data_IF_096966434077
#
_entry.id   IF_096966434077
#
_cell.length_a   1.000
_cell.length_b   1.000
_cell.length_c   1.000
_cell.angle_alpha   90.00
_cell.angle_beta   90.00
_cell.angle_gamma   90.00
#
_symmetry.space_group_name_H-M   'P 1'
#
loop_
_entity.id
_entity.type
_entity.pdbx_description
1 polymer ?
#
# COMPACT_ATOMS: atom_id res chain seq x y z
N UNK A 1 10.53 6.71 6.08
CA UNK A 1 11.60 6.69 4.87
C UNK A 1 11.54 8.01 4.28
N UNK A 2 10.81 8.62 3.38
CA UNK A 2 11.21 9.82 2.39
C UNK A 2 10.90 11.33 3.20
N UNK A 3 10.40 10.62 4.38
CA UNK A 3 10.57 12.58 5.12
C UNK A 3 11.77 12.50 5.70
N UNK A 4 12.15 11.25 6.84
CA UNK A 4 13.26 10.95 7.26
C UNK A 4 14.91 10.93 6.02
N UNK A 5 14.61 10.53 4.61
CA UNK A 5 15.43 11.22 3.68
C UNK A 5 16.08 12.51 3.18
N UNK A 6 14.57 13.52 3.58
CA UNK A 6 14.47 14.20 3.43
C UNK A 6 15.39 15.54 4.68
N UNK A 7 14.65 14.97 5.62
CA UNK A 7 15.42 15.77 6.68
C UNK A 7 17.13 15.61 6.86
N UNK A 8 17.56 14.37 6.33
CA UNK A 8 19.00 14.09 5.95
C UNK A 8 19.50 14.73 4.85
N UNK A 9 18.79 15.04 3.94
CA UNK A 9 19.03 16.27 2.71
C UNK A 9 18.84 17.40 3.09
N UNK A 10 18.28 17.80 3.96
CA UNK A 10 18.73 19.09 4.27
C UNK A 10 19.47 19.30 4.88
N UNK A 11 20.51 18.56 5.65
CA UNK A 11 21.38 19.64 6.63
C UNK A 11 22.58 18.94 5.58
N UNK A 12 22.70 17.76 4.49
CA UNK A 12 23.79 17.56 3.58
C UNK A 12 23.60 18.77 2.88
N UNK A 13 22.46 18.84 2.17
CA UNK A 13 22.62 19.47 0.57
C UNK A 13 21.73 21.37 0.99
N UNK A 14 20.90 21.56 2.00
CA UNK A 14 20.23 22.47 2.47
C UNK A 14 18.76 22.44 1.86
N UNK A 15 18.01 23.00 1.93
CA UNK A 15 16.42 23.04 2.07
C UNK A 15 16.54 23.66 0.26
N UNK A 16 17.04 24.35 0.11
CA UNK A 16 16.80 24.91 -1.14
C UNK A 16 16.98 23.42 -2.53
N UNK A 17 17.95 22.80 -2.49
CA UNK A 17 18.47 21.75 -3.40
C UNK A 17 17.37 20.64 -2.88
N UNK A 18 17.08 20.30 -1.97
CA UNK A 18 16.52 19.46 -1.07
C UNK A 18 14.93 19.75 -1.98
N UNK A 19 14.35 20.88 -1.83
CA UNK A 19 13.00 20.75 -2.40
C UNK A 19 12.83 21.54 -3.69
N UNK A 20 13.87 21.05 -4.92
CA UNK A 20 13.86 20.65 -5.92
C UNK A 20 13.93 19.22 -6.56
N UNK A 21 13.94 18.37 -5.05
CA UNK A 21 14.22 16.98 -5.50
C UNK A 21 12.97 16.48 -5.45
N UNK A 22 12.20 15.22 -6.43
CA UNK A 22 11.14 14.66 -6.85
C UNK A 22 11.37 13.06 -5.73
N UNK A 23 10.81 14.04 -4.66
CA UNK A 23 11.03 13.07 -3.08
C UNK A 23 9.60 12.22 -2.93
N UNK A 24 9.67 10.73 -2.51
CA UNK A 24 8.17 9.99 -2.29
C UNK A 24 8.36 8.66 -2.62
N UNK A 25 6.89 8.35 -1.98
CA UNK A 25 7.03 7.07 -2.40
C UNK A 25 6.34 6.67 -3.63
N UNK A 26 6.54 5.27 -4.41
CA UNK A 26 6.20 5.25 -6.03
C UNK A 26 4.70 5.87 -6.15
N UNK A 27 3.81 5.31 -5.18
CA UNK A 27 2.21 5.79 -5.47
C UNK A 27 2.24 7.14 -5.18
N UNK A 28 2.65 8.36 -4.29
CA UNK A 28 2.65 9.41 -3.90
C UNK A 28 3.07 9.77 -5.22
N UNK A 29 4.49 9.80 -6.12
CA UNK A 29 5.09 10.32 -7.02
C UNK A 29 4.10 10.19 -8.29
N UNK A 30 3.29 8.58 -8.33
CA UNK A 30 2.42 8.64 -9.67
C UNK A 30 0.85 9.64 -9.60
N UNK A 31 0.36 9.74 -7.81
CA UNK A 31 -0.92 10.22 -8.39
C UNK A 31 -0.27 11.76 -8.25
N UNK A 32 0.79 12.34 -7.79
CA UNK A 32 1.18 13.88 -8.58
C UNK A 32 1.26 14.13 -9.48
N UNK A 33 1.66 13.53 -10.53
CA UNK A 33 1.65 13.56 -11.95
C UNK A 33 0.27 13.50 -12.64
N UNK A 34 -0.29 12.12 -11.79
CA UNK A 34 -1.96 12.29 -12.54
C UNK A 34 -2.43 13.35 -12.37
N UNK A 35 -2.32 13.91 -10.99
CA UNK A 35 -3.19 15.36 -10.43
C UNK A 35 -2.72 16.35 -11.62
N UNK A 36 -1.89 16.43 -11.59
CA UNK A 36 -0.79 18.08 -12.29
C UNK A 36 -0.85 17.82 -13.83
N UNK A 37 -0.86 17.22 -14.77
CA UNK A 37 -1.19 16.26 -15.96
C UNK A 37 -1.82 15.71 -16.33
N UNK A 38 -2.97 15.05 -16.10
CA UNK A 38 -3.94 14.13 -16.74
C UNK A 38 -5.60 14.43 -15.95
N UNK A 39 -5.54 14.57 -15.07
CA UNK A 39 -7.12 14.64 -13.77
C UNK A 39 -6.75 15.03 -12.76
N UNK A 40 -6.75 16.15 -12.48
CA UNK A 40 -7.30 17.06 -11.14
C UNK A 40 -7.82 16.26 -10.39
N UNK A 41 -9.54 15.76 -11.09
CA UNK A 41 -10.45 15.80 -10.47
C UNK A 41 -10.34 14.41 -9.90
N UNK A 42 -9.28 13.96 -9.78
CA UNK A 42 -8.98 12.10 -9.78
C UNK A 42 -9.24 11.57 -8.30
N UNK A 43 -10.43 11.11 -7.59
CA UNK A 43 -10.20 10.55 -6.31
C UNK A 43 -9.43 9.43 -6.02
N UNK A 44 -8.81 9.27 -4.71
CA UNK A 44 -8.08 8.26 -4.18
C UNK A 44 -8.65 7.34 -3.67
N UNK A 45 -9.02 6.00 -4.08
CA UNK A 45 -9.51 5.10 -3.05
C UNK A 45 -8.73 4.61 -2.95
N UNK A 46 -8.66 3.61 -0.90
CA UNK A 46 -8.07 2.79 -0.38
C UNK A 46 -8.47 1.57 -0.19
N UNK A 47 -7.37 0.40 0.01
CA UNK A 47 -8.11 -1.05 0.28
C UNK A 47 -9.69 -1.18 0.99
N UNK A 48 -9.62 -0.54 1.69
CA UNK A 48 -11.02 -0.22 2.67
C UNK A 48 -12.37 0.23 2.03
N UNK A 49 -11.73 1.69 1.36
CA UNK A 49 -13.01 1.69 0.04
C UNK A 49 -13.50 0.66 -1.06
N UNK A 50 -12.04 0.24 -1.89
CA UNK A 50 -12.17 -0.56 -2.99
C UNK A 50 -13.02 -1.96 -2.16
N UNK A 51 -12.70 -2.68 -1.27
CA UNK A 51 -13.31 -3.67 -0.51
C UNK A 51 -14.75 -3.11 -0.06
N UNK A 52 -15.12 -1.93 0.28
CA UNK A 52 -16.87 -1.94 0.45
C UNK A 52 -17.44 -2.03 -0.61
N UNK A 53 -16.84 -1.26 -1.52
CA UNK A 53 -17.99 -1.43 -3.25
C UNK A 53 -17.58 -2.52 -3.69
N UNK A 54 -16.85 -3.46 -3.69
CA UNK A 54 -16.60 -5.44 -4.15
C UNK A 54 -17.72 -5.64 -3.19
N UNK A 55 -17.81 -5.66 -2.19
CA UNK A 55 -18.93 -6.23 -1.02
C UNK A 55 -20.23 -5.65 -1.33
N UNK A 56 -20.49 -4.47 -1.88
CA UNK A 56 -21.98 -4.12 -2.54
C UNK A 56 -22.24 -4.70 -3.78
N UNK A 57 -21.29 -4.72 -4.57
CA UNK A 57 -21.58 -4.85 -6.23
C UNK A 57 -21.44 -6.60 -5.80
N UNK A 58 -21.17 -7.43 -4.98
CA UNK A 58 -21.21 -8.53 -4.52
C UNK A 58 -22.55 -8.61 -4.01
N UNK A 59 -23.31 -8.12 -3.61
CA UNK A 59 -24.44 -8.24 -2.74
C UNK A 59 -25.46 -8.17 -3.78
N UNK A 60 -25.34 -7.35 -5.16
CA UNK A 60 -26.50 -7.32 -5.81
C UNK A 60 -26.62 -8.65 -7.07
N UNK A 61 -25.46 -9.40 -7.01
CA UNK A 61 -24.94 -10.17 -8.03
C UNK A 61 -25.35 -12.39 -7.09
N UNK A 62 -24.98 -12.08 -5.51
CA UNK A 62 -24.90 -13.00 -5.27
C UNK A 62 -25.80 -13.38 -3.92
N UNK A 63 -26.22 -14.26 -3.66
CA UNK A 63 -27.31 -14.54 -2.56
C UNK A 63 -27.22 -14.42 -1.38
N UNK A 64 -28.33 -13.54 -0.43
CA UNK A 64 -27.98 -12.79 0.52
C UNK A 64 -27.55 -13.84 1.43
N UNK A 65 -27.19 -15.53 1.47
CA UNK A 65 -26.77 -16.05 2.89
C UNK A 65 -25.27 -16.11 2.50
N UNK A 66 -24.32 -15.42 1.41
CA UNK A 66 -23.02 -15.47 1.50
C UNK A 66 -22.61 -14.98 2.01
N UNK A 67 -21.33 -15.37 1.94
CA UNK A 67 -20.38 -14.48 3.19
C UNK A 67 -19.36 -13.49 2.75
N UNK A 68 -20.24 -12.20 2.18
CA UNK A 68 -19.64 -11.39 1.28
C UNK A 68 -18.30 -10.36 1.87
N UNK A 69 -17.84 -10.64 2.86
CA UNK A 69 -16.54 -9.97 3.58
C UNK A 69 -15.61 -11.13 2.48
N UNK A 70 -15.87 -12.16 3.21
CA UNK A 70 -14.71 -13.16 2.24
C UNK A 70 -14.37 -13.15 0.99
N UNK A 71 -15.78 -13.09 0.33
CA UNK A 71 -15.69 -13.19 -0.86
C UNK A 71 -15.16 -11.53 -1.69
N UNK A 72 -15.56 -10.72 -0.85
CA UNK A 72 -14.91 -9.16 -1.57
C UNK A 72 -13.28 -9.31 -1.32
N UNK A 73 -12.58 -9.76 -0.46
CA UNK A 73 -11.27 -9.64 0.18
C UNK A 73 -10.80 -10.49 -1.39
N UNK A 74 -11.21 -11.86 -1.62
CA UNK A 74 -10.87 -12.69 -2.44
C UNK A 74 -10.83 -11.97 -3.95
N UNK A 75 -11.94 -11.12 -4.31
CA UNK A 75 -12.19 -10.73 -5.69
C UNK A 75 -11.20 -8.87 -5.59
N UNK A 76 -10.90 -8.87 -4.77
CA UNK A 76 -9.92 -7.65 -4.36
C UNK A 76 -8.26 -8.17 -4.64
N UNK A 77 -7.82 -9.53 -4.02
CA UNK A 77 -7.06 -10.14 -4.30
C UNK A 77 -6.59 -10.08 -6.01
N UNK A 78 -8.20 -10.59 -6.31
CA UNK A 78 -7.65 -11.22 -8.18
C UNK A 78 -7.54 -9.93 -8.50
N UNK A 79 -8.14 -8.72 -8.70
CA UNK A 79 -8.38 -7.14 -9.16
C UNK A 79 -7.25 -6.82 -9.13
N UNK A 80 -6.17 -6.69 -8.03
CA UNK A 80 -5.06 -6.15 -7.61
C UNK A 80 -4.26 -7.19 -8.19
N UNK A 81 -4.51 -8.51 -8.31
CA UNK A 81 -2.91 -9.50 -9.45
C UNK A 81 -3.46 -9.26 -10.83
N UNK A 82 -4.25 -9.22 -11.57
CA UNK A 82 -4.46 -8.60 -12.28
C UNK A 82 -4.13 -7.24 -13.16
N UNK A 83 -4.27 -6.04 -12.49
CA UNK A 83 -3.07 -4.77 -12.58
C UNK A 83 -1.81 -4.69 -12.28
N UNK A 84 -1.23 -5.99 -11.21
CA UNK A 84 0.31 -6.21 -11.30
C UNK A 84 0.59 -7.17 -12.24
N UNK A 85 -0.13 -8.00 -13.01
CA UNK A 85 0.46 -8.19 -14.06
C UNK A 85 -0.24 -8.37 -15.42
N UNK A 86 -0.74 -6.84 -15.25
CA UNK A 86 -1.34 -6.69 -16.48
C UNK A 86 -0.61 -7.06 -17.90
N UNK A 87 -0.58 -7.32 -18.78
CA UNK A 87 0.10 -7.77 -20.35
C UNK A 87 0.89 -8.36 -19.99
N UNK A 88 1.01 -9.67 -19.17
CA UNK A 88 1.35 -11.02 -18.74
C UNK A 88 0.89 -12.34 -18.74
N UNK A 89 1.13 -13.32 -19.58
CA UNK A 89 0.68 -14.31 -19.48
C UNK A 89 0.16 -15.19 -18.60
N UNK A 90 0.37 -14.46 -17.19
CA UNK A 90 0.18 -14.74 -15.36
C UNK A 90 -1.24 -14.24 -15.44
N UNK A 91 -2.10 -13.07 -16.05
CA UNK A 91 -3.33 -12.65 -15.80
C UNK A 91 -4.68 -13.53 -16.24
N UNK A 92 -4.92 -14.67 -16.45
CA UNK A 92 -5.96 -15.30 -16.96
C UNK A 92 -5.98 -16.49 -16.66
N UNK A 93 -5.16 -17.50 -16.46
CA UNK A 93 -5.78 -19.14 -15.84
C UNK A 93 -5.61 -18.97 -14.64
N UNK A 94 -5.30 -17.94 -13.39
CA UNK A 94 -5.42 -17.67 -12.36
C UNK A 94 -7.30 -16.81 -11.53
N UNK A 95 -7.66 -16.78 -13.14
CA UNK A 95 -9.04 -15.88 -12.61
C UNK A 95 -9.96 -17.20 -12.35
N UNK A 96 -9.64 -17.93 -13.42
CA UNK A 96 -10.91 -19.34 -13.04
C UNK A 96 -10.31 -20.31 -11.87
N UNK A 97 -9.21 -20.33 -11.29
CA UNK A 97 -8.63 -20.93 -10.16
C UNK A 97 -9.44 -20.49 -8.76
N UNK A 98 -9.71 -18.43 -9.04
CA UNK A 98 -10.32 -17.80 -7.55
C UNK A 98 -11.73 -17.79 -7.88
N UNK A 99 -12.29 -18.27 -9.35
CA UNK A 99 -13.64 -17.79 -9.12
C UNK A 99 -14.06 -19.45 -8.48
N UNK A 100 -13.15 -20.56 -8.97
CA UNK A 100 -13.77 -22.15 -8.39
C UNK A 100 -13.77 -22.45 -7.02
N UNK A 101 -12.40 -21.74 -6.19
CA UNK A 101 -12.38 -21.56 -5.11
C UNK A 101 -13.42 -20.98 -4.51
N UNK A 102 -13.85 -19.76 -4.48
CA UNK A 102 -15.53 -19.09 -3.82
C UNK A 102 -16.27 -19.79 -4.08
N UNK A 103 -16.67 -20.96 -5.06
CA UNK A 103 -18.02 -21.45 -5.15
C UNK A 103 -19.01 -20.03 -5.89
N UNK A 104 -18.40 -19.46 -6.72
CA UNK A 104 -19.35 -18.37 -7.80
C UNK A 104 -19.27 -18.94 -9.37
N UNK A 105 -20.04 -19.24 -10.05
CA UNK A 105 -19.61 -19.22 -11.42
C UNK A 105 -19.01 -18.27 -12.32
N UNK A 106 -17.92 -18.53 -12.92
CA UNK A 106 -16.89 -18.07 -13.58
C UNK A 106 -17.41 -16.67 -14.31
N UNK A 107 -19.22 -16.61 -14.41
CA UNK A 107 -19.09 -15.94 -15.46
C UNK A 107 -19.93 -14.42 -14.25
N UNK A 108 -20.35 -14.93 -13.12
CA UNK A 108 -20.88 -14.07 -12.20
C UNK A 108 -19.46 -13.05 -11.51
N UNK A 109 -18.55 -14.31 -11.71
CA UNK A 109 -17.22 -13.77 -11.04
C UNK A 109 -16.99 -12.62 -11.78
N UNK A 110 -16.13 -12.87 -13.19
CA UNK A 110 -15.73 -12.29 -14.49
C UNK A 110 -16.96 -10.47 -14.02
N UNK A 111 -18.46 -10.72 -14.03
CA UNK A 111 -19.19 -9.45 -13.89
C UNK A 111 -18.98 -8.54 -12.90
N UNK A 112 -19.04 -9.50 -11.54
CA UNK A 112 -18.57 -8.82 -10.58
C UNK A 112 -17.23 -7.91 -10.50
N UNK A 113 -16.50 -8.37 -10.90
CA UNK A 113 -15.21 -7.52 -11.59
C UNK A 113 -14.98 -6.65 -12.29
N UNK A 114 -16.15 -6.69 -13.37
CA UNK A 114 -16.22 -5.77 -14.17
C UNK A 114 -17.09 -4.10 -13.43
N UNK A 115 -17.95 -4.39 -12.92
CA UNK A 115 -19.22 -3.73 -12.22
C UNK A 115 -18.13 -2.86 -11.20
N UNK A 116 -17.41 -3.64 -10.59
CA UNK A 116 -16.24 -3.35 -9.90
C UNK A 116 -15.32 -1.92 -10.51
N UNK A 117 -14.93 -2.57 -11.94
CA UNK A 117 -14.03 -1.23 -12.27
C UNK A 117 -14.86 -0.49 -13.07
N UNK A 118 -16.00 -0.63 -13.44
CA UNK A 118 -17.14 0.33 -13.85
C UNK A 118 -17.30 1.04 -13.27
N UNK A 119 -17.75 0.92 -11.86
CA UNK A 119 -17.96 2.26 -10.43
C UNK A 119 -16.83 2.86 -10.44
N UNK A 120 -15.63 2.26 -10.51
CA UNK A 120 -14.49 3.08 -10.07
C UNK A 120 -14.46 4.07 -11.34
N UNK A 121 -14.05 3.72 -12.42
CA UNK A 121 -14.25 4.31 -13.76
C UNK A 121 -15.61 5.72 -13.39
N UNK A 122 -16.86 5.40 -13.42
CA UNK A 122 -17.78 6.44 -13.18
C UNK A 122 -17.40 7.13 -11.93
N UNK A 123 -16.89 7.02 -10.91
CA UNK A 123 -16.44 7.77 -9.80
C UNK A 123 -15.08 8.13 -10.16
N UNK A 124 -14.56 8.26 -10.70
CA UNK A 124 -13.11 9.10 -11.28
C UNK A 124 -12.73 8.49 -10.66
N UNK A 125 -11.99 7.54 -10.02
CA UNK A 125 -11.54 6.94 -9.08
C UNK A 125 -10.28 5.73 -9.61
N UNK A 126 -9.35 5.93 -8.62
CA UNK A 126 -8.22 5.23 -8.70
C UNK A 126 -7.42 4.15 -7.60
N UNK A 127 -7.63 3.37 -7.38
CA UNK A 127 -6.69 2.51 -6.26
C UNK A 127 -5.20 2.72 -6.86
N UNK A 128 -4.61 2.17 -5.92
CA UNK A 128 -3.08 2.05 -5.39
C UNK A 128 -2.41 1.62 -6.59
N UNK A 129 -2.89 0.35 -7.53
CA UNK A 129 -2.93 -0.41 -8.59
C UNK A 129 -2.71 0.53 -9.86
N UNK A 130 -4.02 1.10 -10.07
CA UNK A 130 -4.06 2.21 -10.80
C UNK A 130 -3.37 3.11 -11.01
N UNK A 131 -2.77 3.58 -9.94
CA UNK A 131 -1.90 5.11 -9.79
C UNK A 131 -1.08 4.66 -11.12
N UNK A 132 -0.29 3.27 -10.50
CA UNK A 132 0.61 2.99 -11.31
C UNK A 132 0.97 2.89 -12.68
N UNK A 133 -0.14 1.67 -13.07
CA UNK A 133 -0.74 1.59 -14.44
C UNK A 133 -1.18 3.15 -15.34
N UNK A 134 -1.90 3.80 -14.68
CA UNK A 134 -2.25 5.58 -15.23
C UNK A 134 -0.79 6.32 -15.20
N UNK A 135 -0.13 5.97 -14.59
CA UNK A 135 0.89 7.16 -14.54
C UNK A 135 2.32 6.29 -15.68
N UNK A 136 2.02 5.18 -15.84
CA UNK A 136 2.71 4.42 -16.63
C UNK A 136 2.09 4.42 -17.77
N UNK A 137 1.02 4.68 -18.62
CA UNK A 137 0.37 5.19 -19.78
C UNK A 137 0.67 6.31 -20.00
N UNK A 138 0.25 7.41 -19.44
CA UNK A 138 0.66 8.99 -19.33
C UNK A 138 2.11 8.95 -19.64
N UNK A 139 2.93 8.27 -19.33
CA UNK A 139 4.78 8.55 -19.43
C UNK A 139 4.79 8.17 -20.74
N UNK A 140 3.82 6.63 -21.51
CA UNK A 140 3.90 6.31 -22.69
C UNK A 140 3.46 7.27 -23.86
N UNK A 141 2.46 7.86 -23.54
CA UNK A 141 1.54 8.76 -24.10
C UNK A 141 2.32 10.62 -24.34
N UNK A 142 2.99 10.70 -23.38
CA UNK A 142 3.86 11.91 -22.96
C UNK A 142 5.42 12.05 -22.31
N UNK A 143 6.24 11.33 -23.18
CA UNK A 143 7.34 11.32 -22.73
C UNK A 143 8.22 12.41 -22.40
N UNK A 144 7.93 13.46 -22.70
CA UNK A 144 8.01 15.16 -22.37
C UNK A 144 7.95 15.27 -20.22
N UNK A 145 6.68 14.84 -19.79
CA UNK A 145 6.98 14.68 -18.49
C UNK A 145 8.18 14.23 -17.38
N UNK A 146 8.87 13.45 -17.99
CA UNK A 146 9.93 12.73 -17.28
C UNK A 146 11.43 13.06 -17.71
N UNK A 147 10.91 13.65 -18.75
CA UNK A 147 12.58 14.17 -19.52
C UNK A 147 13.74 15.07 -18.77
N UNK A 148 13.09 15.64 -17.86
CA UNK A 148 13.95 16.53 -17.08
C UNK A 148 14.40 15.25 -16.25
N UNK A 149 14.16 14.40 -15.50
CA UNK A 149 15.17 13.32 -14.91
C UNK A 149 16.15 12.94 -15.50
N UNK A 150 17.36 13.04 -14.81
CA UNK A 150 18.63 12.18 -15.42
C UNK A 150 19.28 10.89 -14.03
N UNK A 151 18.66 11.32 -13.23
CA UNK A 151 18.52 9.80 -12.21
C UNK A 151 17.44 9.16 -11.07
N UNK A 152 17.37 8.46 -11.07
CA UNK A 152 16.56 7.79 -10.62
C UNK A 152 16.85 7.03 -9.62
N UNK A 153 16.52 7.08 -8.23
CA UNK A 153 16.99 5.88 -7.31
C UNK A 153 15.96 5.70 -6.38
N UNK A 154 16.07 4.38 -6.21
CA UNK A 154 15.01 3.44 -6.00
C UNK A 154 15.63 2.39 -4.44
N UNK A 155 14.94 3.00 -3.31
CA UNK A 155 15.40 2.15 -2.18
C UNK A 155 14.01 1.15 -1.93
N UNK A 156 14.24 0.20 -1.23
CA UNK A 156 13.55 -1.26 -0.49
C UNK A 156 13.39 -1.88 -1.95
N UNK A 157 14.38 -2.10 -3.31
CA UNK A 157 13.76 -2.59 -4.80
C UNK A 157 13.01 -4.40 -3.99
N UNK A 158 13.84 -4.86 -3.36
CA UNK A 158 13.36 -5.51 -3.02
C UNK A 158 12.04 -6.25 -3.20
N UNK A 159 10.98 -5.05 -2.34
CA UNK A 159 9.80 -5.24 -2.23
C UNK A 159 8.74 -4.73 -3.20
N UNK A 160 9.56 -4.49 -4.64
CA UNK A 160 8.89 -3.46 -5.53
C UNK A 160 7.94 -5.10 -6.55
N UNK A 161 6.67 -4.62 -6.75
CA UNK A 161 5.89 -5.96 -7.91
C UNK A 161 6.70 -5.37 -8.77
N UNK A 162 5.88 -5.99 -10.02
CA UNK A 162 6.39 -6.16 -11.51
C UNK A 162 5.56 -4.56 -12.21
N UNK A 163 4.30 -4.35 -11.86
CA UNK A 163 4.00 -3.14 -12.24
C UNK A 163 4.67 -1.73 -11.87
N UNK A 164 5.21 -1.35 -10.76
CA UNK A 164 6.28 -0.57 -9.96
C UNK A 164 7.60 -0.89 -11.27
N UNK A 165 8.18 -1.90 -10.87
CA UNK A 165 9.22 -2.16 -11.85
C UNK A 165 8.90 -1.56 -13.40
N UNK A 166 8.19 -2.25 -14.54
CA UNK A 166 7.78 -1.17 -15.41
C UNK A 166 7.81 -0.36 -15.42
N UNK A 167 6.93 0.76 -14.33
CA UNK A 167 7.01 1.86 -14.25
C UNK A 167 8.12 2.55 -14.74
N UNK A 168 9.30 1.84 -13.37
CA UNK A 168 10.24 2.94 -13.07
C UNK A 168 11.05 2.46 -14.35
N UNK A 169 11.33 1.48 -15.01
CA UNK A 169 11.76 1.18 -16.64
C UNK A 169 11.45 1.89 -17.46
N UNK A 170 10.08 2.21 -17.76
CA UNK A 170 9.29 2.84 -18.54
C UNK A 170 10.20 4.38 -18.40
N UNK A 171 10.11 5.12 -17.44
CA UNK A 171 10.50 6.72 -16.23
C UNK A 171 12.09 6.81 -17.73
N UNK A 172 12.71 5.69 -17.33
CA UNK A 172 13.96 5.79 -17.55
C UNK A 172 14.73 5.94 -18.42
N UNK A 173 13.47 4.93 -19.57
CA UNK A 173 13.68 4.81 -21.06
C UNK A 173 13.02 6.01 -21.23
N UNK A 174 11.96 6.39 -20.91
CA UNK A 174 11.41 8.24 -21.37
C UNK A 174 12.11 8.91 -21.17
N UNK A 175 13.19 9.30 -20.30
CA UNK A 175 13.68 10.29 -19.75
C UNK A 175 15.45 9.87 -20.23
N UNK A 176 16.01 8.82 -20.67
CA UNK A 176 17.58 8.40 -20.76
C UNK A 176 18.01 8.63 -19.80
N UNK A 177 17.68 8.40 -18.40
CA UNK A 177 17.71 8.52 -17.02
C UNK A 177 18.90 7.19 -16.46
N UNK A 178 20.20 7.45 -15.85
CA UNK A 178 20.71 6.62 -15.20
C UNK A 178 19.67 6.16 -13.88
N UNK A 179 19.78 4.51 -13.57
CA UNK A 179 18.80 3.83 -12.39
C UNK A 179 20.01 3.81 -11.33
N UNK A 180 19.82 4.19 -10.28
CA UNK A 180 20.15 3.47 -8.87
C UNK A 180 18.86 2.36 -8.46
N UNK A 181 19.35 1.42 -8.04
CA UNK A 181 18.23 0.90 -7.52
C UNK A 181 19.39 -0.06 -6.04
N UNK A 182 18.30 -0.13 -4.70
CA UNK A 182 19.18 -0.46 -3.49
C UNK A 182 18.15 -1.56 -2.71
N UNK A 183 18.61 -2.49 -2.77
CA UNK A 183 17.61 -3.36 -2.11
C UNK A 183 18.36 -4.77 -1.30
N UNK A 184 18.05 -5.51 -0.50
CA UNK A 184 18.11 -6.94 -0.08
C UNK A 184 16.70 -8.13 -0.29
N UNK A 185 17.21 -8.90 -1.01
CA UNK A 185 16.47 -9.99 -1.21
C UNK A 185 16.29 -10.77 -0.06
N UNK A 186 16.98 -10.87 0.82
CA UNK A 186 16.90 -11.90 2.21
C UNK A 186 15.99 -10.78 3.30
N UNK A 187 15.24 -9.92 2.82
CA UNK A 187 14.60 -8.83 3.66
C UNK A 187 13.35 -8.57 2.92
N UNK A 188 13.33 -9.74 1.46
CA UNK A 188 11.91 -9.24 1.12
C UNK A 188 10.58 -9.93 2.09
N UNK A 189 9.84 -8.84 2.35
CA UNK A 189 9.15 -9.25 3.61
C UNK A 189 7.53 -9.10 2.90
N UNK A 190 7.02 -8.70 1.36
CA UNK A 190 6.12 -8.54 0.59
C UNK A 190 5.51 -8.95 -0.40
N UNK A 191 5.73 -10.12 0.16
CA UNK A 191 5.69 -11.14 -1.52
C UNK A 191 4.46 -11.51 -1.09
N UNK A 192 3.50 -11.51 -0.23
CA UNK A 192 1.80 -11.06 -0.63
C UNK A 192 0.90 -10.38 -0.75
N UNK A 193 1.72 -9.00 -1.16
CA UNK A 193 1.47 -7.95 -1.66
C UNK A 193 2.36 -7.93 -3.06
N UNK A 194 2.66 -8.99 -3.81
CA UNK A 194 2.91 -9.68 -5.05
C UNK A 194 4.22 -8.74 -5.73
N UNK A 195 5.19 -8.84 -4.45
CA UNK A 195 6.57 -8.51 -4.51
C UNK A 195 7.55 -9.05 -4.97
N UNK A 196 8.07 -9.26 -5.80
CA UNK A 196 9.08 -10.17 -6.81
C UNK A 196 10.30 -9.92 -6.72
N UNK A 197 10.95 -10.61 -5.99
CA UNK A 197 12.83 -10.32 -5.94
C UNK A 197 13.71 -10.99 -7.29
N UNK A 198 12.64 -11.64 -8.12
CA UNK A 198 13.10 -11.70 -9.43
C UNK A 198 13.47 -10.21 -10.21
N UNK A 199 12.59 -9.02 -9.48
CA UNK A 199 12.93 -7.86 -10.36
C UNK A 199 14.17 -7.67 -10.45
N UNK A 200 15.38 -8.07 -9.60
CA UNK A 200 16.69 -7.99 -9.76
C UNK A 200 17.43 -8.24 -10.78
N UNK A 201 16.82 -9.81 -11.31
CA UNK A 201 17.05 -10.43 -12.66
C UNK A 201 17.15 -9.09 -14.14
N UNK A 202 15.86 -8.60 -13.78
CA UNK A 202 16.05 -7.64 -14.93
C UNK A 202 16.86 -6.34 -15.17
N UNK A 203 17.44 -5.70 -13.87
CA UNK A 203 18.23 -4.88 -13.71
C UNK A 203 19.80 -5.90 -14.21
N UNK A 204 20.55 -6.77 -14.04
CA UNK A 204 21.52 -7.45 -14.28
C UNK A 204 21.13 -8.71 -15.07
N UNK A 205 22.22 -9.11 -16.48
CA UNK A 205 22.81 -10.48 -16.38
C UNK A 205 23.86 -11.54 -15.70
N UNK A 206 23.43 -12.67 -15.34
CA UNK A 206 24.20 -13.48 -15.18
C UNK A 206 25.50 -13.33 -14.11
N UNK A 207 25.72 -12.39 -13.44
CA UNK A 207 26.30 -12.27 -12.36
C UNK A 207 25.98 -13.18 -11.44
N UNK A 208 26.30 -14.35 -10.45
CA UNK A 208 26.21 -14.58 -9.54
C UNK A 208 26.85 -13.83 -8.79
N UNK A 209 26.17 -13.46 -7.53
CA UNK A 209 26.74 -12.63 -6.51
C UNK A 209 27.87 -12.87 -5.94
N UNK A 210 29.18 -13.14 -6.70
CA UNK A 210 30.21 -13.31 -5.98
C UNK A 210 31.45 -11.98 -6.06
N UNK A 211 32.11 -12.06 -4.88
CA UNK A 211 32.75 -11.12 -4.73
C UNK A 211 33.97 -10.72 -5.50
N UNK A 212 33.96 -9.59 -5.55
CA UNK A 212 35.07 -8.70 -6.61
C UNK A 212 36.37 -9.33 -6.29
N UNK A 213 36.62 -9.91 -7.71
CA UNK A 213 37.50 -10.89 -8.27
C UNK A 213 37.36 -12.19 -8.34
N UNK A 214 36.15 -12.47 -9.10
CA UNK A 214 36.70 -14.04 -10.30
C UNK A 214 35.72 -14.15 -11.50
N UNK A 215 35.98 -14.48 -12.64
CA UNK A 215 35.55 -14.65 -13.93
C UNK A 215 33.89 -14.91 -13.86
N UNK A 216 33.29 -14.33 -14.96
CA UNK A 216 31.71 -14.49 -14.59
C UNK A 216 31.72 -15.91 -15.84
N UNK A 217 31.21 -16.76 -14.68
CA UNK A 217 30.12 -17.95 -15.39
C UNK A 217 29.26 -17.31 -16.44
N UNK A 218 29.69 -17.49 -17.54
CA UNK A 218 28.51 -17.70 -18.52
C UNK A 218 27.79 -18.97 -18.49
N UNK A 219 26.34 -19.14 -17.86
CA UNK A 219 26.01 -20.07 -17.89
C UNK A 219 24.71 -19.65 -19.28
N UNK A 220 24.99 -20.23 -20.44
CA UNK A 220 24.28 -20.11 -21.56
C UNK A 220 22.51 -20.61 -21.56
N UNK A 221 22.29 -21.41 -20.60
CA UNK A 221 21.46 -22.49 -20.59
C UNK A 221 20.22 -21.18 -19.82
N UNK A 222 20.37 -20.50 -19.00
CA UNK A 222 19.08 -19.40 -18.52
C UNK A 222 18.93 -18.14 -18.71
N UNK A 223 19.54 -17.80 -20.19
CA UNK A 223 18.95 -16.92 -21.25
C UNK A 223 17.91 -17.37 -21.88
N UNK A 224 17.05 -18.63 -22.00
CA UNK A 224 16.51 -18.89 -22.43
C UNK A 224 15.35 -18.32 -22.18
N UNK A 225 15.06 -18.14 -20.94
CA UNK A 225 13.83 -18.77 -20.40
C UNK A 225 13.49 -17.32 -20.28
N UNK A 226 14.39 -16.09 -19.57
CA UNK A 226 13.83 -14.84 -18.58
C UNK A 226 13.92 -13.92 -19.96
N UNK A 227 14.16 -13.55 -21.08
CA UNK A 227 13.86 -12.56 -21.29
C UNK A 227 14.71 -12.01 -21.74
N UNK A 228 14.79 -10.72 -22.61
CA UNK A 228 16.32 -9.99 -22.61
C UNK A 228 16.24 -8.97 -21.24
N UNK A 229 17.62 -8.81 -20.74
CA UNK A 229 17.57 -7.92 -19.75
C UNK A 229 17.56 -6.30 -20.00
N UNK A 230 16.96 -5.60 -18.87
CA UNK A 230 16.25 -4.22 -19.24
C UNK A 230 17.83 -3.18 -19.24
N UNK A 231 18.89 -3.81 -18.48
CA UNK A 231 20.03 -2.77 -18.45
C UNK A 231 21.25 -3.58 -18.20
N UNK A 232 21.99 -3.90 -19.53
CA UNK A 232 22.69 -4.46 -19.83
C UNK A 232 24.26 -3.74 -19.11
N UNK A 233 24.49 -3.02 -18.93
CA UNK A 233 25.18 -1.77 -18.39
C UNK A 233 25.43 -1.64 -17.04
N UNK A 234 24.66 -2.49 -16.43
CA UNK A 234 24.52 -2.19 -14.94
C UNK A 234 25.63 -2.66 -14.06
N UNK A 235 26.25 -1.69 -13.27
CA UNK A 235 27.51 -1.75 -11.98
C UNK A 235 26.85 -2.87 -11.37
N UNK A 236 26.97 -3.45 -10.34
CA UNK A 236 26.34 -4.28 -9.14
C UNK A 236 27.96 -3.90 -7.80
N UNK A 237 27.27 -3.36 -6.79
CA UNK A 237 28.39 -3.26 -5.69
C UNK A 237 27.73 -3.99 -4.43
N UNK A 238 27.97 -4.93 -4.15
CA UNK A 238 28.05 -5.56 -2.52
C UNK A 238 28.32 -4.31 -1.78
N UNK A 239 27.63 -4.30 -0.31
CA UNK A 239 27.78 -3.80 0.34
C UNK A 239 28.05 -5.12 1.58
N UNK A 240 29.19 -5.75 1.86
CA UNK A 240 29.59 -6.58 2.70
C UNK A 240 29.46 -6.08 4.23
N UNK A 241 29.84 -4.84 4.87
CA UNK A 241 30.23 -4.29 6.03
C UNK A 241 28.93 -3.60 6.95
N UNK A 242 28.80 -4.29 7.97
CA UNK A 242 27.52 -4.33 8.57
C UNK A 242 27.63 -2.85 9.55
N UNK A 243 27.13 -1.96 9.65
CA UNK A 243 27.58 -0.74 10.70
C UNK A 243 26.84 -0.90 11.63
N UNK A 244 25.55 -1.31 12.45
CA UNK A 244 23.97 -1.56 13.01
C UNK A 244 24.58 -2.21 13.45
N UNK A 245 24.80 -3.17 13.50
CA UNK A 245 24.35 -4.80 14.89
C UNK A 245 26.16 -5.37 15.40
N UNK A 246 26.13 -5.61 16.59
CA UNK A 246 27.54 -6.11 16.98
C UNK A 246 27.41 -7.86 16.35
N UNK A 247 29.03 -8.28 16.69
CA UNK A 247 29.07 -9.30 15.95
C UNK A 247 28.17 -10.54 16.69
N UNK A 248 28.03 -10.63 17.31
CA UNK A 248 26.68 -11.68 18.37
C UNK A 248 25.93 -11.54 17.45
N UNK A 249 24.72 -10.22 17.38
CA UNK A 249 23.39 -10.55 16.81
C UNK A 249 23.81 -10.83 15.10
N UNK A 250 24.92 -10.43 14.80
CA UNK A 250 24.76 -10.85 13.23
C UNK A 250 25.29 -12.03 13.50
N UNK A 251 25.97 -12.33 13.49
CA UNK A 251 26.45 -14.24 13.82
C UNK A 251 25.15 -14.91 13.94
N UNK A 252 24.09 -14.60 15.02
CA UNK A 252 23.21 -14.90 15.08
C UNK A 252 21.71 -14.96 14.20
N UNK A 253 21.85 -13.91 13.31
CA UNK A 253 20.86 -13.80 12.24
C UNK A 253 21.60 -14.59 11.16
N UNK A 254 22.78 -14.38 10.92
CA UNK A 254 23.61 -15.41 9.68
C UNK A 254 23.18 -17.39 10.21
N UNK A 255 23.15 -17.46 11.27
CA UNK A 255 22.92 -18.88 11.61
C UNK A 255 21.10 -19.17 11.12
N UNK A 256 20.41 -18.20 11.56
CA UNK A 256 18.65 -18.20 10.80
C UNK A 256 19.23 -18.77 9.29
N UNK A 257 19.14 -17.22 8.39
CA UNK A 257 19.32 -17.07 7.76
C UNK A 257 19.82 -18.50 6.50
N UNK A 258 20.96 -18.75 7.05
CA UNK A 258 22.00 -20.23 6.44
C UNK A 258 21.08 -21.25 6.21
N UNK A 259 20.38 -21.36 6.99
CA UNK A 259 18.47 -22.60 6.84
C UNK A 259 17.94 -22.87 5.06
N UNK A 260 18.21 -21.44 5.12
CA UNK A 260 17.81 -21.42 3.44
C UNK A 260 18.38 -21.57 2.35
N UNK A 261 18.55 -23.08 1.96
CA UNK A 261 19.20 -23.17 0.64
C UNK A 261 18.94 -22.62 -1.00
N UNK A 262 17.69 -21.88 -0.81
CA UNK A 262 17.35 -21.92 -2.35
C UNK A 262 18.41 -20.05 -2.48
N UNK A 263 18.52 -19.61 -1.37
CA UNK A 263 19.75 -18.37 -1.40
C UNK A 263 21.06 -18.36 -1.90
N UNK A 264 21.39 -17.20 -2.44
CA UNK A 264 22.79 -17.08 -2.98
C UNK A 264 23.66 -16.83 -1.66
N UNK A 265 24.93 -17.41 -1.82
CA UNK A 265 25.55 -17.23 -0.45
C UNK A 265 26.10 -16.19 -0.77
N UNK A 266 26.03 -14.91 0.75
CA UNK A 266 26.31 -13.74 0.71
C UNK A 266 27.04 -14.08 2.25
N UNK A 267 28.15 -12.76 2.37
CA UNK A 267 29.04 -12.37 3.66
C UNK A 267 28.81 -11.04 3.92
N UNK A 268 28.22 -11.28 4.95
CA UNK A 268 27.83 -9.54 5.95
C UNK A 268 29.33 -9.85 6.77
N UNK A 269 30.17 -8.78 6.95
CA UNK A 269 31.02 -8.74 8.03
C UNK A 269 30.48 -7.50 9.17
N UNK A 270 30.63 -7.85 10.24
CA UNK A 270 30.66 -6.53 10.99
C UNK A 270 31.86 -5.59 11.05
N UNK A 271 31.91 -4.48 11.40
CA UNK A 271 32.93 -3.50 11.46
C UNK A 271 34.05 -3.89 12.66
N UNK A 272 35.48 -4.14 12.12
CA UNK A 272 36.20 -4.86 12.96
C UNK A 272 36.10 -3.85 14.47
N UNK A 273 36.25 -2.64 14.78
CA UNK A 273 35.86 -1.96 15.37
C UNK A 273 34.81 -1.97 16.71
N UNK A 274 33.38 -3.08 16.26
CA UNK A 274 32.50 -3.09 17.09
C UNK A 274 32.75 -4.11 18.27
N UNK A 275 32.79 -3.66 19.47
CA UNK A 275 32.76 -4.64 20.54
C UNK A 275 31.74 -6.01 20.31
N UNK A 276 31.86 -7.48 20.41
CA UNK A 276 31.25 -8.63 20.03
C UNK A 276 29.94 -8.25 20.65
N UNK A 277 29.59 -7.32 21.77
CA UNK A 277 28.49 -7.68 22.41
C UNK A 277 27.76 -9.13 22.87
N UNK A 278 26.51 -8.47 23.75
CA UNK A 278 26.09 -9.54 24.49
C UNK A 278 25.00 -10.60 22.97
N UNK A 279 24.82 -11.52 23.87
CA UNK A 279 24.57 -12.75 22.61
C UNK A 279 23.06 -12.42 22.99
N UNK A 280 21.83 -12.20 21.93
CA UNK A 280 20.26 -12.28 21.64
C UNK A 280 20.31 -13.65 23.03
N UNK A 281 19.10 -13.12 23.51
CA UNK A 281 18.72 -14.23 24.61
C UNK A 281 17.14 -14.74 24.35
N UNK A 282 17.04 -16.16 24.53
CA UNK A 282 15.68 -16.77 24.11
C UNK A 282 15.28 -17.25 25.40
N UNK A 283 13.81 -16.57 26.06
CA UNK A 283 13.38 -16.87 26.98
C UNK A 283 12.12 -17.50 26.47
N UNK A 284 11.62 -18.64 27.09
CA UNK A 284 10.14 -18.97 27.36
C UNK A 284 9.42 -18.72 28.57
N UNK A 285 7.88 -17.94 28.04
CA UNK A 285 7.01 -17.88 29.12
C UNK A 285 5.95 -18.50 29.06
N UNK A 286 4.96 -18.42 29.97
CA UNK A 286 4.19 -19.60 30.07
C UNK A 286 2.60 -18.85 29.27
N UNK A 287 2.71 -17.59 29.18
CA UNK A 287 1.48 -16.88 28.21
C UNK A 287 2.05 -16.05 28.08
N UNK A 288 1.13 -14.97 26.84
CA UNK A 288 1.73 -13.81 26.39
C UNK A 288 1.41 -12.84 27.24
N UNK A 289 0.90 -12.78 28.21
CA UNK A 289 0.97 -11.94 29.78
C UNK A 289 1.88 -11.53 30.36
N UNK A 290 2.34 -13.23 30.71
CA UNK A 290 3.95 -13.58 31.44
C UNK A 290 5.24 -12.72 30.64
N UNK A 291 5.17 -12.66 29.31
CA UNK A 291 5.99 -12.60 28.38
C UNK A 291 5.71 -11.25 28.62
N UNK A 292 4.76 -10.32 28.15
CA UNK A 292 5.02 -9.01 28.53
C UNK A 292 4.69 -8.82 29.63
N UNK A 293 4.84 -8.79 30.47
CA UNK A 293 5.32 -8.69 32.01
C UNK A 293 6.66 -8.71 32.26
N UNK A 294 7.32 -9.83 31.71
CA UNK A 294 8.59 -10.30 31.70
C UNK A 294 9.38 -8.78 31.12
N UNK A 295 8.85 -8.81 29.58
CA UNK A 295 9.79 -8.12 28.94
C UNK A 295 9.50 -6.26 29.41
N UNK A 296 8.56 -5.55 30.49
CA UNK A 296 8.00 -4.63 30.83
C UNK A 296 9.13 -4.81 32.15
N UNK A 297 9.23 -5.67 32.53
CA UNK A 297 10.27 -5.29 33.76
C UNK A 297 11.73 -5.56 33.49
N UNK A 298 12.04 -6.00 31.99
CA UNK A 298 13.20 -6.33 31.37
C UNK A 298 13.71 -4.77 31.32
N UNK A 299 12.78 -4.07 30.62
CA UNK A 299 12.72 -3.17 30.13
C UNK A 299 13.07 -1.70 31.22
N UNK A 300 12.32 -1.79 32.24
CA UNK A 300 12.52 -0.82 33.53
C UNK A 300 13.85 -1.05 33.93
N UNK A 301 13.99 -2.19 34.52
CA UNK A 301 15.21 -2.78 35.33
C UNK A 301 16.66 -2.02 34.41
N UNK A 302 16.80 -2.81 33.30
CA UNK A 302 17.86 -1.87 31.88
C UNK A 302 17.75 -0.16 32.15
N UNK A 303 16.97 0.68 32.05
CA UNK A 303 16.63 1.99 32.04
C UNK A 303 17.18 2.20 33.63
N UNK A 304 16.61 2.22 34.40
CA UNK A 304 17.36 2.32 35.94
C UNK A 304 18.62 1.57 36.09
N UNK A 305 19.13 0.58 35.79
CA UNK A 305 20.51 0.38 35.72
C UNK A 305 21.80 1.19 34.71
N UNK A 306 21.12 1.53 33.98
CA UNK A 306 22.06 1.87 33.03
C UNK A 306 22.16 3.59 33.44
N UNK A 307 21.86 4.22 34.15
CA UNK A 307 22.41 5.50 35.05
C UNK A 307 21.92 6.79 33.62
N UNK A 308 21.44 6.78 32.71
CA UNK A 308 20.59 7.28 32.02
C UNK A 308 21.32 7.48 30.74
N UNK A 309 22.25 6.07 30.63
CA UNK A 309 22.75 6.05 29.25
C UNK A 309 21.77 5.22 28.06
N UNK A 310 20.32 4.51 28.78
CA UNK A 310 19.60 4.08 27.67
C UNK A 310 18.39 5.27 28.41
N UNK A 311 17.73 5.47 27.20
CA UNK A 311 16.21 5.99 27.15
C UNK A 311 14.68 5.28 26.71
N UNK A 312 13.59 5.19 27.20
CA UNK A 312 12.99 4.17 27.15
C UNK A 312 12.81 4.42 25.22
N UNK A 313 13.20 5.66 24.59
CA UNK A 313 13.58 5.73 23.15
C UNK A 313 14.21 4.72 22.64
N UNK A 314 15.20 4.23 23.05
CA UNK A 314 16.21 3.31 22.53
C UNK A 314 15.72 1.67 22.56
N UNK A 315 14.55 1.48 23.37
CA UNK A 315 13.80 0.29 22.80
C UNK A 315 12.47 0.04 22.16
N UNK A 316 12.85 -1.21 21.48
CA UNK A 316 11.57 -1.57 20.20
C UNK A 316 11.24 -2.46 20.84
N UNK A 317 9.98 -3.14 20.72
CA UNK A 317 9.11 -4.46 20.90
C UNK A 317 8.64 -4.83 19.58
N UNK A 318 8.77 -6.01 18.83
CA UNK A 318 8.61 -6.01 17.39
C UNK A 318 8.10 -7.09 17.25
N UNK A 319 6.19 -7.56 17.21
CA UNK A 319 5.34 -8.33 17.34
C UNK A 319 5.12 -8.86 15.90
N UNK A 320 4.82 -9.74 15.83
CA UNK A 320 4.16 -10.69 14.27
C UNK A 320 3.14 -10.27 14.21
N UNK A 321 1.90 -10.28 15.08
CA UNK A 321 0.33 -9.94 14.78
C UNK A 321 0.05 -8.90 15.67
N UNK A 322 -0.85 -7.91 14.62
CA UNK A 322 -1.18 -6.40 15.89
C UNK A 322 -1.76 -6.50 17.05
N UNK A 323 -2.80 -7.58 16.69
CA UNK A 323 -3.41 -7.77 18.04
C UNK A 323 -2.97 -7.64 19.54
N UNK A 324 -1.06 -8.28 19.42
CA UNK A 324 -0.86 -8.91 20.61
C UNK A 324 -0.56 -7.29 21.54
N UNK A 325 -0.05 -6.33 20.51
CA UNK A 325 0.43 -4.95 20.95
C UNK A 325 -0.04 -4.96 22.17
N UNK A 326 -1.90 -5.00 22.40
CA UNK A 326 -2.62 -4.11 23.70
C UNK A 326 -2.40 -4.92 24.76
N UNK A 327 -1.89 -6.11 25.02
CA UNK A 327 -1.34 -7.13 25.68
C UNK A 327 -0.02 -5.87 26.05
N UNK A 328 0.99 -6.39 25.66
CA UNK A 328 2.34 -5.68 25.66
C UNK A 328 1.98 -4.17 26.14
N UNK A 329 0.90 -3.13 25.67
CA UNK A 329 0.78 -1.88 25.88
C UNK A 329 0.13 -1.84 27.49
N UNK A 330 -0.84 -2.69 27.81
CA UNK A 330 -1.48 -2.41 29.33
C UNK A 330 -0.27 -2.93 30.46
N UNK A 331 0.78 -4.10 29.74
CA UNK A 331 2.17 -4.68 31.11
C UNK A 331 3.14 -3.32 31.34
N UNK A 332 3.33 -2.29 29.96
CA UNK A 332 3.98 -1.14 30.21
C UNK A 332 3.35 -0.16 31.09
N UNK A 333 1.83 0.40 30.67
CA UNK A 333 1.13 0.98 31.41
C UNK A 333 1.02 0.48 32.94
N UNK A 334 0.88 -0.64 32.77
CA UNK A 334 1.25 -1.06 34.72
C UNK A 334 2.39 -0.57 35.41
N UNK A 335 3.41 -0.61 34.83
CA UNK A 335 5.01 -0.23 34.69
C UNK A 335 5.50 0.96 34.97
N UNK A 336 4.21 1.74 34.55
CA UNK A 336 4.58 3.44 34.31
C UNK A 336 5.56 3.74 33.00
N UNK A 337 5.92 3.15 32.20
CA UNK A 337 7.18 2.83 31.43
C UNK A 337 6.18 3.92 29.99
N UNK A 338 6.61 5.20 29.37
CA UNK A 338 6.56 5.85 28.51
C UNK A 338 6.62 4.78 27.25
N UNK A 339 5.22 4.74 26.32
CA UNK A 339 5.71 3.96 25.09
C UNK A 339 4.97 4.49 24.23
N UNK A 340 5.30 4.23 22.61
CA UNK A 340 4.62 4.74 21.23
C UNK A 340 4.20 3.50 20.43
N UNK A 341 2.83 2.96 20.65
CA UNK A 341 2.29 2.16 19.36
C UNK A 341 2.56 3.06 18.40
N UNK A 342 3.96 2.10 17.32
CA UNK A 342 3.64 3.00 15.72
C UNK A 342 2.34 2.11 14.99
N UNK A 343 1.62 3.14 14.63
CA UNK A 343 0.49 2.78 14.30
C UNK A 343 0.41 2.19 13.10
N UNK A 344 -0.09 0.84 12.47
CA UNK A 344 -0.31 0.41 11.07
C UNK A 344 -1.68 1.08 10.90
N UNK A 345 -2.48 1.17 11.64
CA UNK A 345 -4.10 2.23 11.47
C UNK A 345 -3.49 3.57 11.73
N UNK A 346 -3.84 4.62 10.75
CA UNK A 346 -3.91 5.61 10.69
C UNK A 346 -4.73 6.86 11.52
N UNK A 347 -4.80 7.77 12.70
CA UNK A 347 -5.72 8.37 13.25
C UNK A 347 -7.01 8.35 12.28
N UNK A 348 -6.82 8.75 10.88
CA UNK A 348 -7.98 8.61 9.84
C UNK A 348 -8.50 7.08 9.71
N UNK A 349 -7.78 6.46 10.15
CA UNK A 349 -8.64 4.92 10.12
C UNK A 349 -9.81 4.44 11.45
N UNK A 350 -10.12 5.14 12.00
CA UNK A 350 -11.21 5.36 13.17
C UNK A 350 -11.99 5.76 12.50
N UNK A 351 -13.19 5.13 12.66
CA UNK A 351 -14.93 5.06 12.57
C UNK A 351 -15.34 6.08 12.43
N UNK A 352 -15.35 6.84 13.26
CA UNK A 352 -15.65 8.16 13.78
C UNK A 352 -14.79 8.90 12.76
N UNK A 353 -13.50 9.56 12.64
CA UNK A 353 -12.74 9.93 11.48
C UNK A 353 -13.69 9.79 10.46
N UNK A 354 -13.69 8.52 9.91
CA UNK A 354 -14.17 8.21 8.24
C UNK A 354 -15.29 8.95 7.91
N UNK A 355 -16.55 8.53 9.28
CA UNK A 355 -17.61 8.81 9.31
C UNK A 355 -17.85 10.41 8.71
N UNK A 356 -17.18 10.89 9.82
CA UNK A 356 -17.14 12.42 9.48
C UNK A 356 -16.48 13.14 8.34
N UNK A 357 -15.09 12.34 7.91
CA UNK A 357 -14.65 12.36 6.71
C UNK A 357 -15.74 12.17 5.43
N UNK A 358 -16.37 10.99 5.66
CA UNK A 358 -17.10 10.66 4.28
C UNK A 358 -18.32 11.81 4.10
N UNK A 359 -18.55 12.73 5.23
CA UNK A 359 -19.36 14.10 4.47
C UNK A 359 -18.67 15.17 3.76
N UNK A 360 -17.91 15.34 4.35
CA UNK A 360 -17.19 16.03 3.90
C UNK A 360 -16.47 15.82 2.47
N UNK A 361 -15.87 14.77 2.26
CA UNK A 361 -15.49 14.08 1.34
C UNK A 361 -16.53 13.63 -0.20
N UNK A 362 -17.21 13.48 0.21
CA UNK A 362 -18.90 13.14 -0.63
C UNK A 362 -19.31 14.77 -0.94
N UNK A 363 -19.20 15.86 0.03
CA UNK A 363 -19.22 17.41 -0.63
C UNK A 363 -18.93 17.63 -1.81
N UNK A 364 -17.53 17.51 -1.60
CA UNK A 364 -16.13 17.35 -2.76
C UNK A 364 -16.31 16.95 -3.40
N UNK A 365 -16.27 15.53 -3.73
CA UNK A 365 -16.60 14.67 -4.35
C UNK A 365 -17.62 14.06 -5.01
N UNK A 366 -18.68 14.28 -5.09
CA UNK A 366 -20.18 13.48 -5.16
C UNK A 366 -19.98 12.17 -5.95
N UNK A 367 -18.54 12.13 -6.93
CA UNK A 367 -18.42 10.83 -7.43
C UNK A 367 -18.03 10.05 -6.87
N UNK A 368 -17.62 10.10 -5.58
CA UNK A 368 -16.80 9.13 -4.89
C UNK A 368 -18.04 8.15 -4.25
N UNK A 369 -18.08 7.00 -4.76
CA UNK A 369 -19.51 6.51 -4.44
C UNK A 369 -19.50 5.19 -3.02
N UNK A 370 -17.96 5.35 -2.47
CA UNK A 370 -17.87 4.46 -0.95
C UNK A 370 -18.13 5.35 -0.56
N UNK A 371 -18.22 6.62 -0.25
CA UNK A 371 -18.43 7.43 0.88
C UNK A 371 -19.47 7.77 1.08
N UNK A 372 -20.48 7.60 -0.07
CA UNK A 372 -22.00 7.45 -0.09
C UNK A 372 -22.48 6.26 0.98
N UNK A 373 -21.74 5.08 0.35
CA UNK A 373 -22.15 3.88 0.71
C UNK A 373 -22.09 3.88 2.42
N UNK A 374 -20.67 4.24 3.03
CA UNK A 374 -20.21 4.49 4.20
C UNK A 374 -21.67 4.94 5.08
N UNK A 375 -21.69 5.98 4.56
CA UNK A 375 -23.34 7.13 5.33
C UNK A 375 -23.88 6.23 5.44
N UNK A 376 -24.70 5.70 4.37
CA UNK A 376 -25.41 4.49 4.33
C UNK A 376 -25.52 3.84 5.05
N UNK A 377 -24.68 3.07 5.27
CA UNK A 377 -24.27 1.65 6.35
C UNK A 377 -24.20 2.01 7.62
N UNK A 378 -24.04 3.44 7.98
CA UNK A 378 -24.08 4.08 9.23
C UNK A 378 -25.82 4.50 9.51
N UNK A 379 -26.68 4.94 8.75
CA UNK A 379 -27.72 5.27 8.66
C UNK A 379 -28.86 3.88 9.35
N UNK A 380 -29.41 3.68 9.87
CA UNK A 380 -30.42 2.81 9.95
C UNK A 380 -31.66 2.72 9.15
N UNK A 381 -31.66 3.82 8.17
CA UNK A 381 -33.38 4.44 8.10
C UNK A 381 -33.55 4.79 6.83
N UNK A 382 -32.08 3.87 5.90
CA UNK A 382 -32.23 3.70 4.40
C UNK A 382 -32.39 2.24 4.39
N UNK A 383 -33.30 1.50 3.46
CA UNK A 383 -33.45 0.29 3.47
C UNK A 383 -32.66 -0.37 2.62
N UNK A 384 -31.95 -1.54 3.02
CA UNK A 384 -31.16 -2.18 2.39
C UNK A 384 -31.03 -2.13 0.62
N UNK A 385 -32.95 -2.34 0.45
CA UNK A 385 -32.85 -2.68 -1.00
C UNK A 385 -33.10 -1.22 -1.64
N UNK A 386 -33.26 -0.20 -1.35
CA UNK A 386 -33.08 1.24 -1.82
C UNK A 386 -31.60 1.37 -2.39
N UNK A 387 -30.40 1.08 -1.26
CA UNK A 387 -29.14 1.33 -1.62
C UNK A 387 -29.02 0.46 -2.37
N UNK A 388 -28.90 -0.52 -2.80
CA UNK A 388 -29.43 -1.56 -3.74
C UNK A 388 -29.60 -1.12 -5.13
N UNK A 389 -30.80 -0.64 -5.36
CA UNK A 389 -31.21 0.04 -6.28
C UNK A 389 -30.70 0.98 -6.50
N UNK A 390 -30.16 1.99 -5.87
CA UNK A 390 -29.55 3.54 -5.98
C UNK A 390 -28.14 3.00 -6.72
N UNK A 391 -27.62 1.77 -6.76
CA UNK A 391 -26.01 1.09 -7.30
C UNK A 391 -26.84 0.65 -9.07
N UNK A 392 -27.75 -0.49 -8.82
CA UNK A 392 -27.89 -0.81 -9.73
C UNK A 392 -28.56 0.01 -10.93
N UNK A 393 -29.32 1.46 -10.52
CA UNK A 393 -29.57 2.35 -11.27
C UNK A 393 -27.89 2.81 -11.52
N UNK A 394 -27.38 3.45 -11.15
CA UNK A 394 -26.05 4.38 -11.27
C UNK A 394 -24.93 3.66 -12.60
N UNK A 395 -25.41 1.83 -11.99
CA UNK A 395 -24.43 1.28 -12.94
C UNK A 395 -25.34 1.36 -14.07
N UNK A 396 -26.61 0.95 -14.49
CA UNK A 396 -27.73 0.77 -15.45
C UNK A 396 -27.55 2.49 -16.38
N UNK A 397 -27.48 3.33 -16.15
CA UNK A 397 -26.99 4.67 -16.33
C UNK A 397 -26.09 5.35 -17.12
N UNK A 398 -24.91 4.55 -16.60
CA UNK A 398 -23.35 4.93 -16.43
C UNK A 398 -23.01 5.87 -16.04
N UNK A 399 -23.76 6.44 -14.49
CA UNK A 399 -23.84 7.65 -13.87
C UNK A 399 -23.07 7.33 -12.21
N UNK A 400 -23.26 8.58 -11.38
CA UNK A 400 -22.39 8.48 -10.28
C UNK A 400 -24.11 7.86 -9.16
N UNK A 401 -23.41 7.12 -8.58
CA UNK A 401 -24.31 6.81 -7.06
C UNK A 401 -25.29 8.64 -6.48
N UNK A 402 -24.19 8.96 -6.43
CA UNK A 402 -24.29 10.35 -5.86
C UNK A 402 -25.81 11.26 -7.16
N UNK A 403 -25.67 10.78 -8.00
CA UNK A 403 -26.85 11.41 -9.35
C UNK A 403 -28.04 10.62 -9.39
N UNK A 404 -27.97 9.78 -8.78
CA UNK A 404 -29.09 8.87 -8.91
C UNK A 404 -29.83 9.31 -7.26
N UNK A 405 -28.85 9.91 -6.29
CA UNK A 405 -29.51 10.04 -5.06
C UNK A 405 -30.18 11.57 -5.13
N UNK A 406 -29.67 12.74 -5.61
CA UNK A 406 -30.13 13.72 -6.28
C UNK A 406 -31.40 13.66 -6.74
N UNK A 407 -31.80 12.60 -8.15
CA UNK A 407 -32.94 12.05 -8.90
C UNK A 407 -34.06 11.50 -7.86
N UNK A 408 -33.56 10.41 -6.75
CA UNK A 408 -34.45 10.01 -5.85
C UNK A 408 -34.86 11.29 -5.10
N UNK A 409 -34.40 12.41 -4.47
CA UNK A 409 -34.42 13.48 -3.34
C UNK A 409 -35.40 14.16 -4.29
N UNK A 410 -35.58 14.47 -5.17
CA UNK A 410 -36.12 15.73 -5.65
C UNK A 410 -37.03 15.16 -7.18
N UNK A 411 -36.94 14.09 -7.50
CA UNK A 411 -37.36 13.61 -8.78
C UNK A 411 -38.50 12.86 -8.42
N UNK A 412 -39.37 12.70 -9.59
CA UNK A 412 -40.64 11.90 -9.75
C UNK A 412 -40.08 10.36 -10.02
N UNK A 413 -38.89 10.42 -10.74
CA UNK A 413 -38.61 9.18 -11.47
C UNK A 413 -38.62 7.97 -10.63
N UNK A 414 -38.41 7.84 -9.98
CA UNK A 414 -37.55 6.21 -8.86
C UNK A 414 -39.06 6.37 -7.92
N UNK A 415 -39.48 5.10 -7.78
CA UNK A 415 -40.16 4.84 -6.91
C UNK A 415 -39.28 4.55 -5.70
N UNK A 416 -39.27 5.63 -4.90
CA UNK A 416 -38.80 5.74 -3.04
C UNK A 416 -40.34 5.85 -2.09
N UNK A 417 -39.92 5.03 -0.89
CA UNK A 417 -40.97 5.47 0.16
C UNK A 417 -40.57 7.00 0.82
N UNK A 418 -41.79 7.57 0.99
CA UNK A 418 -41.57 8.84 1.27
C UNK A 418 -40.75 9.37 2.71
N UNK A 419 -40.35 8.43 3.49
CA UNK A 419 -39.64 8.48 4.96
C UNK A 419 -38.17 8.21 4.05
N UNK A 420 -37.78 7.46 3.33
CA UNK A 420 -36.37 7.74 2.49
C UNK A 420 -35.94 8.62 1.99
N UNK A 421 -36.85 9.32 1.22
CA UNK A 421 -36.86 10.52 -0.18
C UNK A 421 -36.93 11.71 0.85
N UNK A 422 -37.66 12.08 2.18
CA UNK A 422 -36.94 12.85 3.26
C UNK A 422 -35.57 13.19 4.07
N UNK A 423 -35.17 11.61 4.16
CA UNK A 423 -33.92 11.77 4.14
C UNK A 423 -32.88 11.46 3.08
N UNK A 424 -32.99 11.58 2.08
CA UNK A 424 -31.99 11.50 0.96
C UNK A 424 -32.32 13.00 0.97
N UNK A 425 -33.26 13.60 0.59
CA UNK A 425 -33.20 15.61 0.85
C UNK A 425 -32.51 15.58 1.80
N UNK A 426 -32.57 15.62 2.80
CA UNK A 426 -31.79 16.23 4.19
C UNK A 426 -30.58 16.30 3.91
N UNK A 427 -29.83 15.07 3.23
CA UNK A 427 -28.75 14.47 2.99
C UNK A 427 -27.91 15.65 1.93
N UNK A 428 -28.78 15.64 1.22
CA UNK A 428 -28.42 16.35 -0.07
C UNK A 428 -28.63 17.74 0.29
N UNK A 429 -29.23 18.05 0.97
CA UNK A 429 -28.97 19.94 1.62
C UNK A 429 -27.51 19.87 2.76
N UNK A 430 -27.25 19.04 3.23
CA UNK A 430 -26.22 19.22 3.97
C UNK A 430 -25.08 18.86 3.55
N UNK A 431 -24.83 18.30 2.32
CA UNK A 431 -23.89 18.04 1.47
C UNK A 431 -23.51 19.59 0.65
N UNK A 432 -24.96 20.05 0.09
CA UNK A 432 -24.69 21.32 -0.44
C UNK A 432 -24.62 22.74 0.57
N UNK A 433 -25.25 22.55 1.91
CA UNK A 433 -24.27 23.06 2.90
C UNK A 433 -23.02 23.11 3.35
N UNK A 434 -22.37 22.21 3.44
CA UNK A 434 -20.64 21.90 3.64
C UNK A 434 -20.15 22.29 2.61
N UNK A 435 -20.60 22.27 1.05
CA UNK A 435 -19.82 22.55 -0.02
C UNK A 435 -19.81 23.98 -0.12
N UNK A 436 -20.74 24.84 0.16
CA UNK A 436 -21.13 26.13 -0.04
C UNK A 436 -20.54 26.78 1.01
N UNK A 437 -20.28 26.76 2.64
CA UNK A 437 -19.55 26.95 3.67
C UNK A 437 -18.20 26.48 3.38
N UNK A 438 -17.57 25.78 2.75
CA UNK A 438 -16.44 25.41 2.56
C UNK A 438 -15.29 25.98 1.67
N UNK A 439 -16.33 26.65 0.75
CA UNK A 439 -16.11 27.78 -0.08
C UNK A 439 -16.21 28.93 -0.15
N UNK A 440 -16.96 29.24 0.61
CA UNK A 440 -16.61 30.79 1.29
C UNK A 440 -15.67 31.38 2.52
N UNK A 441 -15.20 30.63 3.10
CA UNK A 441 -13.72 30.52 3.59
C UNK A 441 -12.54 31.08 2.71
N UNK A 442 -12.23 32.11 3.15
CA UNK A 442 -11.16 32.99 1.98
C UNK A 442 -9.71 32.63 2.14
N UNK A 443 -9.42 32.06 1.39
CA UNK A 443 -7.66 31.25 1.24
C UNK A 443 -6.58 33.01 1.88
N UNK A 444 -7.60 33.08 3.37
CA UNK A 444 -6.25 33.65 4.31
C UNK A 444 -5.79 32.50 5.27
N UNK A 445 -4.21 31.50 4.73
CA UNK A 445 -3.14 31.46 5.31
C UNK A 445 -2.59 30.36 4.51
N UNK A 446 -1.13 31.36 3.80
CA UNK A 446 -0.37 30.65 3.00
C UNK A 446 0.73 29.52 4.23
#
# INVERSE_FOLDING_TARGET
PAQELRVRLYSLIGPELTDRLKLGTIHRTCLRYIKNHLNPGVSLWDDVMCQQNIEHITKCHVSKKAPFWSIALNIQDAIARMKVYKGTRKSQPELVYQSSRLGIDYHTFQRIISDTQKTMKHSNALDFDDLVNEFRGLIELKPSLVSRTRHILVDEFQDTNMAQYKLIHSIARASNSGITVVGDPDQAIFGWRFADTANFQHMCVGQSFTPISTRVIQCPFYRWFLGPVDFPRTRVLNLETNYRSTPSILNFAHAIIAQDHSRPTRSLYTLKAHPVGPLPNLQKQPNLEEEANSIASYIHDLYQRSDGALKYGDFAILLRYNIWKFVFAESLKRKGIPFQILPKSSFYAKNSVLDTLAYVFLAFSPQATPWLLRIFDNTDTIDSETIKNIQRYALIKETTAMTIVRQMAYGTVYKINPKSQEQLQCLVELLDYIKEEGQSVPESHS
#
